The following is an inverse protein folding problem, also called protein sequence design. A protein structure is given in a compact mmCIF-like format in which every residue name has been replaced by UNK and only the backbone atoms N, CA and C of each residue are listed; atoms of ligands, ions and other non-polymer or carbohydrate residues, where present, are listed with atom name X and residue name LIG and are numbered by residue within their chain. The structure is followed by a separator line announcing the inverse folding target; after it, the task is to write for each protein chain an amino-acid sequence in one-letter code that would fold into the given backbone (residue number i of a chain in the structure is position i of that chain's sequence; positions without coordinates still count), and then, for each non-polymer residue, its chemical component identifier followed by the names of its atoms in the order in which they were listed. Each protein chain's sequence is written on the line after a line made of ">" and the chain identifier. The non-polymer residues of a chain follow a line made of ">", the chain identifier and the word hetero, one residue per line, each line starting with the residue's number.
data_IF_505976714704
#
_entry.id   IF_505976714704
#
_cell.length_a   1.000
_cell.length_b   1.000
_cell.length_c   1.000
_cell.angle_alpha   90.00
_cell.angle_beta   90.00
_cell.angle_gamma   90.00
#
_symmetry.space_group_name_H-M   'P 1'
#
loop_
_entity.id
_entity.type
_entity.pdbx_description
1 polymer ?
#
# COMPACT_ATOMS: atom_id res chain seq x y z
N UNK A 1 8.85 9.32 29.55
CA UNK A 1 8.30 10.18 28.30
C UNK A 1 7.78 11.01 28.33
N UNK A 2 7.93 12.28 27.50
CA UNK A 2 6.89 13.37 27.80
C UNK A 2 5.59 12.86 26.65
N UNK A 3 5.03 13.49 26.83
CA UNK A 3 3.45 13.52 25.96
C UNK A 3 3.45 14.45 25.34
N UNK A 4 3.32 14.17 24.06
CA UNK A 4 3.85 15.33 22.66
C UNK A 4 1.95 15.27 22.56
N UNK A 5 0.97 14.89 22.56
CA UNK A 5 -0.49 14.65 21.72
C UNK A 5 -0.90 16.11 22.05
N UNK A 6 -1.14 16.84 21.09
CA UNK A 6 -2.29 17.47 21.35
C UNK A 6 -3.87 16.83 21.47
N UNK A 7 -4.15 17.26 22.67
CA UNK A 7 -5.64 17.13 22.98
C UNK A 7 -6.10 18.17 22.86
N UNK A 8 -6.37 19.58 22.22
CA UNK A 8 -6.83 20.82 22.11
C UNK A 8 -7.18 21.31 20.67
N UNK A 9 -6.86 20.66 20.30
CA UNK A 9 -7.12 20.85 18.60
C UNK A 9 -7.41 21.86 17.82
N UNK A 10 -8.73 21.95 17.28
CA UNK A 10 -9.51 23.40 16.93
C UNK A 10 -10.58 23.51 18.24
N UNK A 11 -10.42 22.90 19.42
CA UNK A 11 -11.41 23.12 20.01
C UNK A 11 -13.64 23.63 19.62
N UNK A 12 -13.59 24.89 19.55
CA UNK A 12 -14.90 25.33 19.40
C UNK A 12 -15.20 25.78 17.88
N UNK A 13 -14.04 26.02 17.36
CA UNK A 13 -13.63 26.36 16.07
C UNK A 13 -14.34 25.91 15.57
N UNK A 14 -15.42 26.38 14.29
CA UNK A 14 -16.01 25.79 13.20
C UNK A 14 -14.68 25.79 11.97
N UNK A 15 -14.59 25.14 11.11
CA UNK A 15 -13.19 24.69 10.41
C UNK A 15 -14.69 24.44 9.07
N UNK A 16 -13.92 25.74 8.48
CA UNK A 16 -15.06 26.20 6.82
C UNK A 16 -14.03 26.38 6.07
N UNK A 17 -14.34 25.88 4.61
CA UNK A 17 -13.41 25.43 3.66
C UNK A 17 -14.19 25.00 2.48
N UNK A 18 -13.41 25.71 1.21
CA UNK A 18 -14.04 25.08 0.46
C UNK A 18 -13.64 24.27 -0.96
N UNK A 19 -14.12 22.88 -1.00
CA UNK A 19 -13.51 21.97 -1.85
C UNK A 19 -13.54 22.93 -3.85
N UNK A 20 -12.75 22.46 -3.96
CA UNK A 20 -12.22 23.05 -5.98
C UNK A 20 -13.92 22.77 -6.26
N UNK A 21 -13.59 23.62 -7.40
CA UNK A 21 -15.42 23.91 -8.00
C UNK A 21 -16.21 24.19 -7.35
N UNK A 22 -16.34 24.66 -6.01
CA UNK A 22 -17.30 24.60 -4.88
C UNK A 22 -18.30 23.48 -4.81
N UNK A 23 -17.66 22.28 -4.66
CA UNK A 23 -18.12 20.74 -4.51
C UNK A 23 -18.09 20.90 -3.16
N UNK A 24 -19.43 20.08 -2.92
CA UNK A 24 -19.66 19.96 -1.26
C UNK A 24 -19.21 18.57 -1.07
N UNK A 25 -18.68 17.79 -1.67
CA UNK A 25 -18.09 16.38 -1.36
C UNK A 25 -16.76 15.69 -1.98
N UNK A 26 -15.60 15.66 -1.48
CA UNK A 26 -14.71 15.15 -2.50
C UNK A 26 -14.39 13.47 -2.13
N UNK A 27 -14.88 12.61 -3.22
CA UNK A 27 -14.73 11.30 -3.35
C UNK A 27 -13.45 10.70 -3.93
N UNK A 28 -12.71 9.81 -2.92
CA UNK A 28 -11.59 9.25 -3.47
C UNK A 28 -11.90 7.72 -3.68
N UNK A 29 -11.09 7.29 -4.51
CA UNK A 29 -11.07 5.51 -4.29
C UNK A 29 -9.71 5.27 -3.88
N UNK A 30 -9.64 4.57 -3.57
CA UNK A 30 -8.24 4.18 -2.70
C UNK A 30 -8.45 2.46 -2.97
N UNK A 31 -6.98 1.91 -3.99
CA UNK A 31 -6.58 0.64 -3.77
C UNK A 31 -5.22 0.44 -3.02
N UNK A 32 -5.00 -0.33 -2.46
CA UNK A 32 -4.14 -0.99 -2.12
C UNK A 32 -3.66 -2.20 -2.82
N UNK A 33 -2.28 -2.12 -3.36
CA UNK A 33 -1.37 -2.99 -4.41
C UNK A 33 -0.45 -3.21 -3.10
N UNK A 34 -0.30 -4.91 -2.38
CA UNK A 34 0.36 -4.80 -1.35
C UNK A 34 1.17 -6.42 -1.60
N UNK A 35 0.26 -7.44 -2.24
CA UNK A 35 0.35 -8.59 -2.73
C UNK A 35 1.86 -8.65 -3.31
N UNK A 36 2.71 -10.44 -2.32
CA UNK A 36 4.01 -9.94 -2.81
C UNK A 36 5.10 -9.62 -2.18
N UNK A 37 4.94 -8.42 -1.22
CA UNK A 37 5.86 -7.85 0.19
C UNK A 37 5.89 -8.01 0.84
N UNK A 38 4.43 -8.92 1.64
CA UNK A 38 4.33 -9.45 2.94
C UNK A 38 5.77 -10.22 3.47
N UNK A 39 5.87 -9.92 4.90
CA UNK A 39 6.71 -11.67 5.38
C UNK A 39 6.71 -12.48 4.72
N UNK A 40 7.50 -13.38 4.05
CA UNK A 40 8.01 -14.42 3.76
C UNK A 40 9.08 -14.83 3.01
N UNK A 41 9.54 -16.12 3.61
CA UNK A 41 10.64 -17.21 3.30
C UNK A 41 11.52 -16.47 1.79
N UNK A 42 10.84 -16.53 1.14
CA UNK A 42 11.29 -16.27 -0.39
C UNK A 42 11.57 -14.67 -0.61
N UNK A 43 11.14 -14.07 0.19
CA UNK A 43 11.31 -12.53 0.42
C UNK A 43 12.70 -12.40 1.11
N UNK A 44 13.49 -13.52 1.94
CA UNK A 44 14.29 -13.59 2.82
C UNK A 44 14.05 -13.04 4.29
N UNK A 45 12.78 -13.46 4.64
CA UNK A 45 12.45 -12.80 6.19
C UNK A 45 12.18 -14.17 6.37
N UNK A 46 12.50 -14.03 8.16
CA UNK A 46 12.62 -15.20 9.26
C UNK A 46 11.43 -16.12 9.28
N UNK A 47 10.23 -16.04 8.84
CA UNK A 47 9.04 -16.08 8.89
C UNK A 47 7.92 -15.83 7.81
N UNK A 48 6.91 -16.57 7.74
CA UNK A 48 5.86 -15.88 6.98
C UNK A 48 5.17 -14.89 7.19
N UNK A 49 4.07 -14.48 6.54
CA UNK A 49 2.92 -13.71 7.29
C UNK A 49 1.90 -13.95 8.11
N UNK A 50 1.16 -13.78 8.73
CA UNK A 50 0.10 -13.89 9.62
C UNK A 50 -1.33 -12.58 9.49
N UNK A 51 -0.65 -11.56 9.46
CA UNK A 51 -1.49 -10.52 9.48
C UNK A 51 -2.75 -10.48 8.12
N UNK A 52 -3.77 -9.83 8.73
CA UNK A 52 -4.34 -9.38 7.94
C UNK A 52 -5.46 -11.16 7.02
N UNK A 53 -5.84 -11.83 7.43
CA UNK A 53 -5.74 -12.99 6.82
C UNK A 53 -7.30 -13.91 7.60
N UNK A 54 -8.17 -14.52 6.45
CA UNK A 54 -9.51 -15.25 6.87
C UNK A 54 -8.79 -16.56 7.79
N UNK A 55 -7.75 -16.97 7.90
CA UNK A 55 -7.36 -17.84 8.97
C UNK A 55 -7.45 -17.75 9.92
N UNK A 56 -8.28 -17.88 11.16
CA UNK A 56 -8.47 -18.31 12.15
C UNK A 56 -7.03 -18.25 12.75
N UNK A 57 -6.90 -17.18 13.85
CA UNK A 57 -5.45 -17.25 14.60
C UNK A 57 -4.33 -17.65 13.92
N UNK A 58 -4.44 -17.24 12.46
CA UNK A 58 -2.73 -17.62 12.16
C UNK A 58 -2.29 -16.84 12.58
N UNK A 59 -1.27 -17.75 12.65
CA UNK A 59 0.81 -17.63 12.97
C UNK A 59 1.57 -17.61 12.56
N UNK A 60 3.06 -16.62 12.35
CA UNK A 60 3.80 -16.77 11.64
C UNK A 60 4.36 -18.32 12.01
N UNK A 61 4.80 -19.00 10.35
CA UNK A 61 5.49 -20.11 10.55
C UNK A 61 7.03 -19.80 10.22
N UNK A 62 7.80 -20.25 11.24
CA UNK A 62 9.21 -19.50 11.35
C UNK A 62 10.03 -20.95 10.27
N UNK A 63 11.19 -20.09 9.48
CA UNK A 63 11.58 -20.80 8.79
C UNK A 63 11.07 -21.15 7.76
N UNK A 64 10.08 -21.64 7.38
CA UNK A 64 9.39 -22.47 6.47
C UNK A 64 8.14 -21.31 6.05
N UNK A 65 7.62 -21.66 4.82
CA UNK A 65 6.71 -21.65 3.55
C UNK A 65 4.86 -21.12 4.49
N UNK A 66 4.19 -20.35 4.37
CA UNK A 66 2.56 -21.01 4.57
C UNK A 66 2.23 -21.18 3.37
N UNK A 67 1.86 -21.68 2.97
CA UNK A 67 0.92 -21.67 1.57
C UNK A 67 -0.06 -21.60 1.36
N UNK A 68 -0.97 -21.25 2.75
CA UNK A 68 -2.27 -21.24 2.39
C UNK A 68 -2.38 -19.94 2.83
N UNK A 69 -1.67 -19.21 3.36
CA UNK A 69 -1.36 -17.41 3.21
C UNK A 69 -0.85 -17.34 1.83
N UNK A 70 0.08 -17.70 1.38
CA UNK A 70 0.77 -17.25 0.33
C UNK A 70 -1.04 -17.53 -0.93
N UNK A 71 -1.93 -18.11 -0.91
CA UNK A 71 -2.42 -18.98 -1.90
C UNK A 71 -4.13 -17.53 -1.69
N UNK A 72 -4.01 -17.14 -0.44
CA UNK A 72 -4.91 -15.81 0.45
C UNK A 72 -4.09 -14.61 -0.55
N UNK A 73 -3.31 -14.32 -0.18
CA UNK A 73 -2.49 -13.25 -0.92
C UNK A 73 -2.39 -13.34 -2.65
N UNK A 74 -1.61 -14.63 -3.00
CA UNK A 74 -1.59 -14.37 -4.28
C UNK A 74 -3.19 -14.01 -5.38
N UNK A 75 -4.44 -14.29 -4.44
CA UNK A 75 -5.25 -13.57 -5.31
C UNK A 75 -6.12 -12.51 -5.65
N UNK A 76 -4.78 -11.66 -4.59
CA UNK A 76 -5.11 -10.17 -4.93
C UNK A 76 -4.47 -9.74 -6.00
N UNK A 77 -2.97 -10.13 -6.02
CA UNK A 77 -2.38 -9.79 -7.05
C UNK A 77 -3.21 -10.59 -9.18
N UNK A 78 -3.07 -12.01 -8.75
CA UNK A 78 -3.80 -12.87 -9.92
C UNK A 78 -4.76 -12.30 -10.32
N UNK A 79 -6.08 -11.91 -9.32
CA UNK A 79 -7.71 -11.88 -9.91
C UNK A 79 -7.89 -10.44 -9.11
N UNK A 80 -8.13 -10.53 -8.30
CA UNK A 80 -8.08 -9.28 -7.45
C UNK A 80 -8.35 -7.88 -8.15
N UNK A 81 -6.84 -7.58 -8.65
CA UNK A 81 -6.98 -6.05 -8.87
C UNK A 81 -7.57 -6.47 -10.54
N UNK A 82 -7.53 -7.20 -11.10
CA UNK A 82 -8.12 -7.39 -12.84
C UNK A 82 -9.61 -7.11 -12.54
N UNK A 83 -10.47 -8.01 -11.62
CA UNK A 83 -11.18 -7.61 -11.76
C UNK A 83 -12.27 -5.93 -10.68
N UNK A 84 -11.49 -5.64 -9.98
CA UNK A 84 -11.67 -4.21 -9.45
C UNK A 84 -11.29 -3.33 -10.26
N UNK A 85 -10.07 -3.03 -10.74
CA UNK A 85 -9.99 -2.57 -12.65
C UNK A 85 -10.57 -2.38 -13.39
N UNK A 86 -11.64 -3.81 -14.00
CA UNK A 86 -12.45 -4.07 -14.73
C UNK A 86 -13.58 -2.86 -14.53
N UNK A 87 -14.04 -2.48 -13.17
CA UNK A 87 -15.29 -2.06 -12.85
C UNK A 87 -14.93 -0.65 -12.96
N UNK A 88 -14.01 -0.12 -12.37
CA UNK A 88 -13.59 1.33 -12.40
C UNK A 88 -12.96 2.15 -13.86
N UNK A 89 -12.69 1.00 -14.67
CA UNK A 89 -12.62 1.61 -16.19
C UNK A 89 -14.15 1.46 -17.16
N UNK A 90 -15.14 0.47 -16.70
CA UNK A 90 -16.63 0.30 -17.21
C UNK A 90 -16.89 1.74 -17.09
N UNK A 91 -16.88 2.08 -15.48
CA UNK A 91 -17.32 3.07 -15.11
C UNK A 91 -16.74 4.94 -14.80
N UNK A 92 -15.56 4.81 -16.00
CA UNK A 92 -14.57 5.79 -16.23
C UNK A 92 -14.26 6.80 -14.99
N UNK A 93 -13.86 5.79 -13.54
CA UNK A 93 -13.85 6.64 -11.97
C UNK A 93 -12.39 6.43 -12.29
N UNK A 94 -11.86 7.69 -11.64
CA UNK A 94 -10.23 7.83 -11.05
C UNK A 94 -10.00 6.28 -9.36
N UNK A 95 -8.70 6.11 -9.79
CA UNK A 95 -8.78 5.12 -8.59
C UNK A 95 -6.64 6.16 -8.38
N UNK A 96 -6.50 5.77 -7.00
CA UNK A 96 -5.50 6.23 -6.41
C UNK A 96 -5.15 4.79 -6.07
N UNK A 97 -3.68 4.19 -6.80
CA UNK A 97 -3.05 3.08 -5.92
C UNK A 97 -2.12 2.98 -5.08
N UNK A 98 -2.12 2.85 -3.92
CA UNK A 98 -1.39 2.88 -2.95
C UNK A 98 -0.36 1.31 -2.91
N UNK A 99 0.74 2.13 -4.08
CA UNK A 99 1.85 0.92 -4.31
C UNK A 99 2.81 0.51 -3.21
N UNK A 100 2.67 -0.78 -3.12
CA UNK A 100 4.02 -1.15 -2.13
C UNK A 100 5.29 -1.75 -3.34
N UNK A 101 6.00 -1.28 -3.03
CA UNK A 101 7.48 -0.76 -3.80
C UNK A 101 7.33 -2.28 -4.68
N UNK A 102 7.53 -3.57 -3.69
CA UNK A 102 8.17 -4.91 -3.97
C UNK A 102 6.93 -5.73 -4.32
N UNK A 103 5.70 -5.10 -4.53
CA UNK A 103 4.85 -5.67 -5.33
C UNK A 103 4.60 -5.36 -6.41
N UNK A 104 4.50 -3.74 -6.70
CA UNK A 104 4.85 -3.56 -8.53
C UNK A 104 5.98 -4.01 -8.81
N UNK A 105 7.16 -4.03 -8.21
CA UNK A 105 8.29 -4.33 -8.79
C UNK A 105 7.77 -5.93 -9.87
N UNK A 106 7.02 -6.99 -8.68
CA UNK A 106 6.67 -8.51 -8.75
C UNK A 106 5.81 -8.55 -9.97
N UNK A 107 5.19 -7.29 -10.33
CA UNK A 107 3.92 -7.83 -11.19
C UNK A 107 3.91 -6.59 -12.39
N UNK A 108 4.64 -6.66 -13.48
CA UNK A 108 4.96 -5.29 -14.37
C UNK A 108 3.50 -5.59 -15.41
N UNK A 109 3.06 -6.49 -15.12
CA UNK A 109 1.72 -6.28 -16.31
C UNK A 109 0.59 -5.43 -15.78
N UNK A 110 0.41 -5.59 -13.94
CA UNK A 110 -0.54 -4.83 -13.44
C UNK A 110 0.11 -3.21 -13.50
N UNK A 111 1.59 -3.16 -13.32
CA UNK A 111 2.05 -1.42 -13.32
C UNK A 111 1.70 -0.97 -14.95
N UNK A 112 2.10 -1.64 -15.99
CA UNK A 112 1.85 -1.46 -17.60
C UNK A 112 0.23 -0.98 -17.72
N UNK A 113 -0.89 -1.58 -16.58
CA UNK A 113 -2.50 -1.52 -16.94
C UNK A 113 -2.83 -0.25 -16.14
N UNK A 114 -2.19 0.32 -14.86
CA UNK A 114 -1.87 1.82 -14.33
C UNK A 114 -1.28 2.12 -15.24
N UNK A 115 -0.61 2.48 -15.67
CA UNK A 115 0.06 3.48 -16.22
C UNK A 115 -1.31 3.99 -17.71
N UNK A 116 -1.62 2.80 -18.54
CA UNK A 116 -2.73 2.76 -19.36
C UNK A 116 -3.78 3.37 -18.91
N UNK A 117 -4.29 3.48 -17.71
CA UNK A 117 -5.58 3.85 -16.90
C UNK A 117 -5.45 5.15 -16.26
N UNK A 118 -4.39 5.83 -16.46
CA UNK A 118 -3.71 6.63 -15.88
C UNK A 118 -4.31 6.73 -14.07
N UNK A 119 -4.24 6.16 -13.73
CA UNK A 119 -4.31 5.64 -12.39
C UNK A 119 -3.44 6.45 -11.34
N UNK A 120 -3.67 6.81 -10.69
CA UNK A 120 -2.63 7.66 -9.44
C UNK A 120 -1.74 6.78 -8.85
N UNK A 121 -0.56 6.38 -8.10
CA UNK A 121 0.26 6.17 -8.02
C UNK A 121 0.81 7.00 -6.34
N UNK A 122 0.50 6.22 -4.75
CA UNK A 122 0.81 6.99 -3.90
C UNK A 122 2.14 5.94 -3.67
N UNK A 123 2.89 6.30 -2.48
CA UNK A 123 3.94 5.54 -1.99
C UNK A 123 3.27 4.65 -1.09
N UNK A 124 3.23 3.52 -0.70
CA UNK A 124 3.11 2.63 0.12
C UNK A 124 4.25 2.06 0.74
N UNK A 125 4.98 1.95 0.70
CA UNK A 125 6.25 1.71 1.17
C UNK A 125 7.34 0.61 0.11
N UNK A 126 8.36 0.19 0.82
CA UNK A 126 8.99 -0.70 -0.30
C UNK A 126 8.65 -2.19 0.08
N UNK A 127 8.38 -2.59 1.41
CA UNK A 127 8.14 -3.80 2.01
C UNK A 127 6.53 -3.64 2.91
N UNK A 128 5.89 -4.68 2.54
CA UNK A 128 4.36 -4.32 3.74
C UNK A 128 4.89 -5.16 4.51
N UNK A 129 5.17 -4.97 5.63
CA UNK A 129 5.89 -5.25 7.11
C UNK A 129 5.93 -4.35 8.36
N UNK A 130 6.35 -4.97 9.42
CA UNK A 130 5.65 -4.05 10.52
C UNK A 130 7.17 -3.31 10.80
N UNK A 131 7.29 -1.90 10.76
CA UNK A 131 8.99 -1.07 11.18
C UNK A 131 8.99 -0.83 12.53
N UNK A 132 8.29 -1.01 13.42
CA UNK A 132 8.01 -0.74 14.65
C UNK A 132 9.61 -1.29 15.33
N UNK A 133 9.94 -2.62 14.74
CA UNK A 133 10.69 -3.20 15.69
C UNK A 133 12.33 -3.09 13.90
N UNK A 134 12.06 -2.27 13.06
CA UNK A 134 13.37 -2.61 11.62
C UNK A 134 13.99 -1.16 12.03
N UNK A 135 15.12 -0.87 12.50
CA UNK A 135 15.81 0.26 12.38
C UNK A 135 15.77 1.18 11.31
N UNK A 136 15.75 2.92 11.94
CA UNK A 136 14.60 3.63 11.40
C UNK A 136 15.98 3.65 10.14
N UNK A 137 17.20 3.89 9.28
CA UNK A 137 17.76 3.59 8.60
C UNK A 137 17.75 2.62 7.43
N UNK A 138 16.80 1.54 7.54
CA UNK A 138 16.38 0.67 6.96
C UNK A 138 15.27 0.81 6.30
N UNK A 139 14.28 1.94 7.22
CA UNK A 139 12.88 2.21 6.91
C UNK A 139 13.24 3.52 6.13
N UNK A 140 14.05 4.47 6.52
CA UNK A 140 14.19 5.21 5.20
C UNK A 140 14.73 4.76 3.69
N UNK A 141 15.75 3.92 4.19
CA UNK A 141 15.99 3.18 2.63
C UNK A 141 14.86 2.92 2.49
N UNK A 142 13.91 1.91 2.45
CA UNK A 142 12.85 1.71 2.13
C UNK A 142 11.97 2.45 1.58
N UNK A 143 11.92 3.49 1.60
CA UNK A 143 11.03 4.95 1.35
C UNK A 143 11.64 5.41 0.46
N UNK A 144 13.35 5.12 0.39
CA UNK A 144 13.90 6.03 -1.13
C UNK A 144 13.97 5.08 -2.16
N UNK A 145 14.03 3.71 -2.00
CA UNK A 145 13.88 2.73 -2.92
C UNK A 145 12.82 2.98 -3.35
N UNK A 146 11.18 2.70 -2.98
CA UNK A 146 10.23 2.62 -2.93
C UNK A 146 9.74 4.17 -4.55
N UNK A 147 10.17 5.24 -3.48
CA UNK A 147 10.07 6.20 -4.55
C UNK A 147 10.95 6.29 -5.71
N UNK A 148 12.24 5.72 -5.53
CA UNK A 148 12.50 5.63 -7.04
C UNK A 148 12.37 4.08 -7.73
N UNK A 149 11.51 3.53 -7.47
CA UNK A 149 11.21 2.40 -7.93
C UNK A 149 9.68 2.77 -8.96
N UNK A 150 8.87 3.49 -8.01
CA UNK A 150 7.63 4.21 -8.64
C UNK A 150 8.08 5.15 -9.65
N UNK A 151 8.73 6.23 -9.30
CA UNK A 151 9.85 6.66 -10.45
C UNK A 151 10.53 6.06 -11.84
N UNK A 152 11.04 4.96 -11.81
CA UNK A 152 11.19 4.15 -12.53
C UNK A 152 10.41 3.87 -13.57
N UNK A 153 9.27 3.35 -12.90
CA UNK A 153 7.96 2.41 -13.51
C UNK A 153 6.93 3.16 -14.44
N UNK A 154 6.40 4.69 -13.69
CA UNK A 154 5.33 5.61 -14.12
C UNK A 154 6.23 6.65 -14.60
N UNK A 155 7.52 7.21 -14.53
CA UNK A 155 8.04 8.48 -14.78
C UNK A 155 7.62 9.52 -14.17
N UNK A 156 7.56 9.22 -12.81
CA UNK A 156 7.29 10.50 -12.04
C UNK A 156 7.45 9.92 -10.33
N UNK A 157 7.81 10.72 -9.43
CA UNK A 157 8.24 10.48 -7.89
C UNK A 157 6.34 10.94 -7.48
N UNK A 158 6.35 9.81 -6.45
CA UNK A 158 4.70 10.15 -5.93
C UNK A 158 4.41 11.28 -5.24
N UNK A 159 3.49 12.25 -5.37
CA UNK A 159 3.26 13.21 -4.64
C UNK A 159 2.95 12.92 -2.95
N UNK A 160 2.06 11.50 -2.95
CA UNK A 160 1.43 10.82 -1.20
C UNK A 160 2.33 9.67 -0.59
N UNK A 161 2.28 9.69 -0.21
CA UNK A 161 2.96 8.59 1.22
C UNK A 161 1.90 8.50 1.87
N UNK A 162 1.41 6.60 2.28
CA UNK A 162 0.62 6.19 3.04
C UNK A 162 1.32 5.00 3.59
N UNK A 163 1.79 4.72 4.80
CA UNK A 163 2.59 3.82 5.70
C UNK A 163 1.49 2.54 5.78
N UNK A 164 2.21 1.26 5.08
CA UNK A 164 1.38 0.04 5.06
C UNK A 164 0.66 -0.46 6.23
N UNK A 165 1.56 -0.27 7.62
CA UNK A 165 1.69 -1.49 8.65
C UNK A 165 2.21 -0.21 9.40
N UNK A 166 2.53 -0.09 11.21
CA UNK A 166 2.42 0.42 11.81
C UNK A 166 4.53 0.79 11.60
N UNK A 167 4.37 2.08 12.34
CA UNK A 167 6.26 2.55 11.92
C UNK A 167 7.09 3.24 13.50
#
# INVERSE_FOLDING_TARGET
>A
MKDNRDYIGYGSKDFSFEWPNKSKLALQFVLNYEEGAENSILNGDTSSESFLSEIVNAKPIQGNRHMNMESIYEYGSRRGFWRIHKEFKRRNLPLTIFGVGMALEKNPDVCEQIIKSDYEVASHGYRWIDYQNIDEQTEIEHTILCNKLINKIFGYYPSGWYTGRTS
#
